data_IF_413682953162
#
_entry.id   IF_413682953162
#
_cell.length_a   1.000
_cell.length_b   1.000
_cell.length_c   1.000
_cell.angle_alpha   90.00
_cell.angle_beta   90.00
_cell.angle_gamma   90.00
#
_symmetry.space_group_name_H-M   'P 1'
#
loop_
_entity.id
_entity.type
_entity.pdbx_description
1 polymer ?
#
# COMPACT_ATOMS: atom_id res chain seq x y z
N UNK A 1 14.37 -7.58 2.51
CA UNK A 1 13.20 -6.55 3.57
C UNK A 1 13.41 -8.24 4.17
N UNK A 2 12.62 -8.07 5.35
CA UNK A 2 12.53 -9.60 6.53
C UNK A 2 11.14 -10.30 6.17
N UNK A 3 11.86 -11.04 6.62
CA UNK A 3 10.90 -12.62 6.11
C UNK A 3 9.44 -11.97 6.92
N UNK A 4 9.11 -11.65 8.31
CA UNK A 4 7.66 -10.87 8.64
C UNK A 4 6.95 -9.77 7.39
N UNK A 5 7.99 -9.05 6.07
CA UNK A 5 7.40 -7.74 5.71
C UNK A 5 6.96 -8.66 4.46
N UNK A 6 7.17 -10.32 4.15
CA UNK A 6 6.74 -10.86 3.16
C UNK A 6 5.45 -11.96 3.32
N UNK A 7 5.20 -12.63 5.06
CA UNK A 7 4.12 -13.02 5.40
C UNK A 7 2.87 -11.58 5.76
N UNK A 8 3.16 -10.37 5.78
CA UNK A 8 2.82 -8.96 5.89
C UNK A 8 1.57 -9.31 4.62
N UNK A 9 2.73 -8.89 3.74
CA UNK A 9 2.26 -8.86 2.09
C UNK A 9 1.22 -10.02 1.39
N UNK A 10 1.41 -11.45 1.79
CA UNK A 10 0.74 -12.14 2.00
C UNK A 10 -0.42 -12.29 2.24
N UNK A 11 -0.51 -11.74 3.69
CA UNK A 11 -1.51 -11.40 4.69
C UNK A 11 -2.53 -10.10 3.79
N UNK A 12 -2.26 -9.30 3.25
CA UNK A 12 -2.30 -7.73 2.34
C UNK A 12 -3.26 -8.49 1.39
N UNK A 13 -2.28 -9.63 0.27
CA UNK A 13 -3.14 -10.15 -0.78
C UNK A 13 -4.22 -11.04 -0.79
N UNK A 14 -3.91 -11.98 0.58
CA UNK A 14 -5.44 -12.64 0.77
C UNK A 14 -6.41 -12.22 1.12
N UNK A 15 -6.29 -11.35 1.92
CA UNK A 15 -7.15 -10.14 2.68
C UNK A 15 -8.18 -9.58 1.50
N UNK A 16 -7.41 -8.58 0.52
CA UNK A 16 -7.90 -7.85 -0.19
C UNK A 16 -8.27 -8.77 -1.45
N UNK A 17 -7.56 -9.92 -1.95
CA UNK A 17 -8.22 -10.74 -3.01
C UNK A 17 -9.37 -11.40 -2.74
N UNK A 18 -10.10 -11.39 -1.65
CA UNK A 18 -11.41 -12.19 -1.11
C UNK A 18 -12.98 -10.73 -1.54
N UNK A 19 -13.92 -11.40 -1.63
CA UNK A 19 -15.23 -10.53 -2.17
C UNK A 19 -15.31 -9.55 -1.10
N UNK A 20 -15.13 -10.13 0.11
CA UNK A 20 -15.50 -8.84 1.02
C UNK A 20 -14.32 -7.94 1.13
N UNK A 21 -13.20 -8.16 1.10
CA UNK A 21 -11.81 -7.67 1.27
C UNK A 21 -11.85 -6.49 -0.04
N UNK A 22 -12.51 -7.07 -0.82
CA UNK A 22 -12.71 -5.76 -2.35
C UNK A 22 -13.52 -4.57 -1.75
N UNK A 23 -14.76 -5.59 -1.21
CA UNK A 23 -15.70 -4.41 -0.73
C UNK A 23 -15.43 -3.07 0.32
N UNK A 24 -14.22 -3.78 0.81
CA UNK A 24 -13.81 -2.80 2.10
C UNK A 24 -12.40 -1.93 1.53
N UNK A 25 -12.19 -2.54 0.71
CA UNK A 25 -10.64 -1.70 0.25
C UNK A 25 -11.75 -0.44 -0.91
N UNK A 26 -12.51 -0.98 -1.67
CA UNK A 26 -13.65 0.11 -2.73
C UNK A 26 -14.39 1.27 -1.47
N UNK A 27 -15.03 0.93 -0.43
CA UNK A 27 -15.15 1.40 0.83
C UNK A 27 -13.53 2.39 1.38
N UNK A 28 -12.48 2.34 1.47
CA UNK A 28 -11.56 2.72 2.32
C UNK A 28 -11.24 3.76 0.99
N UNK A 29 -11.16 3.30 -0.29
CA UNK A 29 -10.89 4.46 -1.40
C UNK A 29 -11.60 5.77 -1.33
N UNK A 30 -13.17 5.35 -1.47
CA UNK A 30 -13.99 6.58 -1.55
C UNK A 30 -14.28 7.03 -0.30
N UNK A 31 -14.02 6.39 1.15
CA UNK A 31 -13.64 7.22 3.18
C UNK A 31 -12.66 8.34 2.44
N UNK A 32 -11.69 7.98 2.19
CA UNK A 32 -10.07 8.66 2.21
C UNK A 32 -9.71 9.53 0.67
N UNK A 33 -11.01 9.75 0.23
CA UNK A 33 -10.65 10.57 -0.66
C UNK A 33 -10.02 10.45 -2.24
N UNK A 34 -9.36 8.73 -2.39
CA UNK A 34 -9.00 8.85 -3.42
C UNK A 34 -9.02 8.75 -4.93
N UNK A 35 -10.23 9.06 -4.95
CA UNK A 35 -10.82 9.62 -6.11
C UNK A 35 -11.41 10.96 -6.49
N UNK A 36 -10.36 11.87 -5.11
CA UNK A 36 -10.80 13.08 -5.57
C UNK A 36 -10.04 14.55 -4.98
N UNK A 37 -9.55 15.12 -5.43
CA UNK A 37 -8.78 16.35 -4.69
C UNK A 37 -8.64 15.72 -2.92
N UNK A 38 -7.53 16.50 -2.46
CA UNK A 38 -7.28 16.51 -0.57
C UNK A 38 -6.78 17.71 -0.93
N UNK A 39 -7.07 18.65 -1.67
CA UNK A 39 -6.41 19.95 -1.56
C UNK A 39 -7.59 21.12 -0.76
N UNK A 40 -7.43 21.69 0.62
CA UNK A 40 -8.80 22.14 0.81
C UNK A 40 -7.94 23.66 0.68
N UNK A 41 -8.45 24.69 -0.31
CA UNK A 41 -8.03 26.25 -0.03
C UNK A 41 -8.31 26.81 1.35
N UNK A 42 -7.11 27.67 1.23
CA UNK A 42 -6.87 28.19 2.99
C UNK A 42 -6.44 27.33 4.37
N UNK A 43 -6.94 25.78 3.80
CA UNK A 43 -6.32 24.71 4.85
C UNK A 43 -5.43 24.17 4.64
N UNK A 44 -3.66 24.34 4.91
CA UNK A 44 -2.75 23.50 4.72
C UNK A 44 -2.91 22.11 5.47
N UNK A 45 -3.69 22.08 6.71
CA UNK A 45 -3.67 20.58 8.01
C UNK A 45 -4.76 19.95 7.21
N UNK A 46 -6.26 20.49 6.90
CA UNK A 46 -6.94 19.48 5.94
C UNK A 46 -5.92 19.23 4.75
N UNK A 47 -5.75 19.87 4.33
CA UNK A 47 -5.12 18.64 2.89
C UNK A 47 -4.19 18.20 2.84
N UNK A 48 -3.39 17.86 4.50
CA UNK A 48 -2.06 17.23 5.07
C UNK A 48 -2.91 15.87 5.59
N UNK A 49 -3.81 16.15 6.36
CA UNK A 49 -4.62 15.23 6.89
C UNK A 49 -5.61 14.36 5.91
N UNK A 50 -6.03 15.22 4.79
CA UNK A 50 -6.47 14.30 3.41
C UNK A 50 -5.44 13.50 3.00
N UNK A 51 -4.41 13.88 2.68
CA UNK A 51 -3.07 13.08 2.25
C UNK A 51 -2.87 11.90 2.54
N UNK A 52 -2.85 12.39 4.43
CA UNK A 52 -2.47 11.29 4.75
C UNK A 52 -3.40 10.06 4.96
N UNK A 53 -4.57 10.06 5.07
CA UNK A 53 -5.54 9.33 4.33
C UNK A 53 -5.56 8.67 3.25
N UNK A 54 -5.00 9.17 2.16
CA UNK A 54 -5.04 8.37 0.88
C UNK A 54 -3.75 8.16 1.02
N UNK A 55 -2.81 8.56 1.83
CA UNK A 55 -1.69 7.59 2.02
C UNK A 55 -1.58 6.14 2.47
N UNK A 56 -2.35 6.11 3.02
CA UNK A 56 -3.26 3.88 3.70
C UNK A 56 -3.39 3.46 3.03
N UNK A 57 -4.43 4.13 1.93
CA UNK A 57 -5.31 3.63 0.85
C UNK A 57 -3.88 3.18 0.00
N UNK A 58 -2.75 4.30 -0.74
CA UNK A 58 -1.64 3.68 -1.68
C UNK A 58 -0.68 2.93 -0.94
N UNK A 59 -0.78 2.82 0.21
CA UNK A 59 0.08 1.09 0.75
C UNK A 59 -0.39 0.29 0.72
N UNK A 60 -2.05 0.12 0.82
CA UNK A 60 -2.73 -1.03 0.41
C UNK A 60 -2.59 -1.35 -0.60
N UNK A 61 -2.41 -0.80 -1.75
CA UNK A 61 -2.41 -1.12 -2.89
C UNK A 61 -1.29 -1.54 -3.75
N UNK A 62 -0.34 -0.75 -2.89
CA UNK A 62 0.96 -1.47 -2.99
C UNK A 62 1.56 -3.13 -2.61
N UNK A 63 0.79 -2.66 -1.62
CA UNK A 63 1.17 -4.23 -1.26
C UNK A 63 0.68 -5.22 -2.08
N UNK A 64 -0.66 -5.53 -2.49
CA UNK A 64 -1.36 -6.25 -3.43
C UNK A 64 -0.79 -6.26 -4.51
N UNK A 65 -0.09 -4.96 -5.15
CA UNK A 65 0.31 -5.12 -6.32
C UNK A 65 1.64 -5.52 -6.46
N UNK A 66 2.77 -5.35 -5.51
CA UNK A 66 3.91 -6.26 -5.50
C UNK A 66 3.40 -7.67 -5.78
N UNK A 67 4.86 -7.70 -7.06
CA UNK A 67 5.02 -8.88 -7.29
C UNK A 67 5.71 -10.12 -6.46
N UNK A 68 5.20 -10.92 -5.58
CA UNK A 68 5.94 -11.76 -4.90
C UNK A 68 7.13 -12.61 -5.74
N UNK A 69 7.35 -13.26 -6.31
CA UNK A 69 7.89 -13.79 -7.26
C UNK A 69 9.33 -12.97 -7.48
N UNK A 70 8.99 -11.55 -7.99
CA UNK A 70 10.28 -10.94 -8.26
C UNK A 70 10.74 -9.86 -7.10
N UNK A 71 9.64 -10.15 -6.37
CA UNK A 71 10.44 -9.77 -5.06
C UNK A 71 11.63 -10.52 -3.88
N UNK A 72 11.31 -11.87 -3.84
CA UNK A 72 11.59 -13.20 -3.71
C UNK A 72 13.03 -13.84 -4.27
N UNK A 73 13.02 -12.49 -5.59
CA UNK A 73 14.39 -13.10 -7.15
C UNK A 73 15.35 -11.59 -6.82
N UNK A 74 14.22 -10.34 -6.22
CA UNK A 74 15.11 -9.42 -5.68
C UNK A 74 16.24 -9.66 -4.56
N UNK A 75 15.22 -10.38 -3.23
CA UNK A 75 16.01 -11.04 -1.69
C UNK A 75 17.36 -11.78 -2.04
N UNK A 76 16.94 -12.91 -3.19
CA UNK A 76 17.72 -13.89 -3.50
C UNK A 76 18.92 -13.44 -3.97
N UNK A 77 18.83 -12.71 -4.92
CA UNK A 77 19.75 -11.84 -6.09
C UNK A 77 20.36 -10.57 -5.50
N UNK A 78 19.73 -10.30 -4.30
CA UNK A 78 20.11 -8.74 -3.26
C UNK A 78 21.42 -8.99 -1.95
N UNK A 79 21.79 -10.48 -1.67
CA UNK A 79 22.67 -11.00 -1.01
C UNK A 79 24.14 -10.49 -1.16
N UNK A 80 24.06 -9.81 -2.76
CA UNK A 80 25.74 -9.42 -3.36
C UNK A 80 25.70 -8.35 -3.87
N UNK A 81 25.55 -7.21 -3.47
CA UNK A 81 25.81 -5.96 -3.59
C UNK A 81 25.86 -5.24 -2.49
N UNK A 82 26.85 -5.59 -1.46
CA UNK A 82 28.08 -4.50 -0.68
C UNK A 82 29.02 -4.29 -1.54
N UNK A 83 29.16 -3.20 -2.52
CA UNK A 83 30.38 -2.23 -3.49
C UNK A 83 29.74 -0.82 -2.77
N UNK A 84 30.39 -0.32 -1.80
CA UNK A 84 30.99 1.04 -1.66
C UNK A 84 32.14 0.73 -0.20
#
# INVERSE_FOLDING_TARGET
MNEEDIDLIQAYKTVFSSPEGKKVLSHLMRSHGFYSTSFVEGDMFATAFNEGGRNVVMQILKKININLDELEKQILEGESLYVW
#
